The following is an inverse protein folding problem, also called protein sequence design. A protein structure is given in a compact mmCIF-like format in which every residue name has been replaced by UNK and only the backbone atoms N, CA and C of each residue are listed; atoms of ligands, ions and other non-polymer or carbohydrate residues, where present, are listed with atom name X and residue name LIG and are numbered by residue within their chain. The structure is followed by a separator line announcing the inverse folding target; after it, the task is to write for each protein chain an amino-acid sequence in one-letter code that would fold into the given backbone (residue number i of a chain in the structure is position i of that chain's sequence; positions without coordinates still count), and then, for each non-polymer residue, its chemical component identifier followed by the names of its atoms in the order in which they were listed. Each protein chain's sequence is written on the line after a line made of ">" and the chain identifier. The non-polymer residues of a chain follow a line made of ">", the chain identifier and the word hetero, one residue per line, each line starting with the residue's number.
data_IF_468460495714
#
_entry.id   IF_468460495714
#
_cell.length_a   1.000
_cell.length_b   1.000
_cell.length_c   1.000
_cell.angle_alpha   90.00
_cell.angle_beta   90.00
_cell.angle_gamma   90.00
#
_symmetry.space_group_name_H-M   'P 1'
#
loop_
_entity.id
_entity.type
_entity.pdbx_description
1 polymer ?
#
# COMPACT_ATOMS: atom_id res chain seq x y z
N UNK A 1 -12.21 0.13 33.07
CA UNK A 1 -12.88 -0.37 31.85
C UNK A 1 -12.10 -0.75 31.00
N UNK A 2 -12.49 -1.78 30.04
CA UNK A 2 -11.72 -3.26 29.48
C UNK A 2 -11.64 -2.64 28.55
N UNK A 3 -10.04 -2.01 27.49
CA UNK A 3 -9.56 -1.78 26.84
C UNK A 3 -9.81 -2.77 25.91
N UNK A 4 -10.66 -3.24 24.58
CA UNK A 4 -10.29 -3.92 23.40
C UNK A 4 -9.17 -3.56 22.59
N UNK A 5 -8.14 -4.52 22.63
CA UNK A 5 -7.18 -4.54 22.08
C UNK A 5 -7.46 -4.41 20.65
N UNK A 6 -6.82 -3.89 19.99
CA UNK A 6 -6.96 -4.32 18.44
C UNK A 6 -5.27 -3.89 17.61
N UNK A 7 -4.87 -5.60 18.57
CA UNK A 7 -3.25 -5.84 17.83
C UNK A 7 -3.65 -6.52 16.43
N UNK A 8 -3.65 -5.91 15.27
CA UNK A 8 -3.95 -6.28 14.15
C UNK A 8 -2.78 -7.48 13.38
N UNK A 9 -3.25 -8.51 13.73
CA UNK A 9 -3.21 -9.77 12.51
C UNK A 9 -3.89 -9.77 11.77
N UNK A 10 -3.24 -9.51 10.65
CA UNK A 10 -3.59 -9.87 9.12
C UNK A 10 -3.18 -11.31 8.76
N UNK A 11 -4.30 -11.92 8.94
CA UNK A 11 -4.50 -13.29 8.68
C UNK A 11 -3.64 -13.86 7.32
N UNK A 12 -2.30 -14.31 7.44
CA UNK A 12 -1.75 -14.84 6.21
C UNK A 12 -2.18 -15.99 5.68
N UNK A 13 -3.58 -15.90 5.06
CA UNK A 13 -3.93 -17.15 4.30
C UNK A 13 -2.86 -18.28 3.62
N UNK A 14 -2.10 -18.88 4.34
CA UNK A 14 -1.37 -19.97 3.47
C UNK A 14 -2.26 -20.73 2.56
N UNK A 15 -1.38 -20.64 1.32
CA UNK A 15 -2.03 -21.79 0.23
C UNK A 15 -1.09 -23.00 0.40
N UNK A 16 -1.72 -24.24 0.95
CA UNK A 16 -0.98 -25.74 0.80
C UNK A 16 -0.94 -25.93 -0.55
N UNK A 17 0.51 -25.82 -0.92
CA UNK A 17 0.59 -26.54 -2.69
C UNK A 17 0.11 -28.36 -2.62
N UNK A 18 -0.74 -28.89 -3.75
CA UNK A 18 -0.42 -30.13 -3.12
C UNK A 18 1.21 -30.71 -4.20
N UNK A 19 1.45 -31.71 -3.53
CA UNK A 19 2.81 -31.94 -4.02
C UNK A 19 2.17 -33.36 -5.08
N UNK A 20 2.37 -33.20 -6.66
CA UNK A 20 2.52 -33.31 -7.67
C UNK A 20 3.44 -34.48 -7.85
N UNK A 21 3.11 -36.19 -7.60
CA UNK A 21 4.31 -36.99 -7.95
C UNK A 21 4.57 -37.37 -8.85
N UNK A 22 6.05 -37.03 -9.05
CA UNK A 22 6.49 -36.93 -10.33
C UNK A 22 6.21 -39.11 -10.58
N UNK A 23 6.06 -39.60 -11.87
CA UNK A 23 6.17 -40.55 -12.27
C UNK A 23 6.86 -40.51 -13.80
N UNK A 24 8.16 -41.18 -13.70
CA UNK A 24 8.65 -41.11 -14.91
C UNK A 24 8.64 -42.75 -15.68
N UNK A 25 8.58 -42.57 -17.20
CA UNK A 25 8.83 -44.12 -18.04
C UNK A 25 9.87 -43.20 -19.23
N UNK A 26 10.55 -44.06 -19.70
CA UNK A 26 10.94 -43.36 -20.45
C UNK A 26 11.28 -44.42 -21.86
N UNK A 27 11.30 -43.98 -23.46
CA UNK A 27 11.86 -44.57 -24.55
C UNK A 27 11.89 -43.43 -25.73
N UNK A 28 12.53 -43.00 -25.98
CA UNK A 28 13.25 -43.43 -27.35
C UNK A 28 12.21 -43.84 -28.41
N UNK A 29 13.05 -43.31 -29.49
CA UNK A 29 13.56 -43.02 -30.97
C UNK A 29 13.64 -41.82 -32.01
N UNK A 30 14.64 -42.32 -32.63
CA UNK A 30 15.39 -41.27 -33.68
C UNK A 30 14.88 -40.81 -35.15
N UNK A 31 14.91 -40.05 -35.48
CA UNK A 31 15.55 -39.34 -36.65
C UNK A 31 15.43 -37.95 -37.07
N UNK A 32 16.31 -38.00 -37.72
CA UNK A 32 16.35 -36.39 -38.62
C UNK A 32 16.13 -36.22 -40.06
N UNK A 33 15.79 -35.04 -40.21
CA UNK A 33 16.17 -34.04 -41.54
C UNK A 33 16.13 -32.79 -41.41
N UNK A 34 16.90 -31.92 -41.59
CA UNK A 34 16.89 -30.44 -42.30
C UNK A 34 15.87 -30.71 -43.43
N UNK A 35 15.04 -28.93 -44.00
CA UNK A 35 15.30 -28.58 -44.85
C UNK A 35 14.56 -27.07 -44.67
N UNK A 36 15.23 -26.15 -44.88
CA UNK A 36 15.19 -24.61 -45.86
C UNK A 36 13.70 -23.87 -45.92
N UNK A 37 14.13 -22.76 -45.10
CA UNK A 37 14.20 -21.69 -45.11
C UNK A 37 13.29 -21.10 -46.46
N UNK A 38 11.95 -20.41 -45.90
CA UNK A 38 11.19 -19.52 -47.10
C UNK A 38 11.12 -18.32 -45.69
N UNK A 39 11.73 -17.10 -46.52
CA UNK A 39 10.85 -16.14 -45.69
C UNK A 39 9.94 -15.13 -46.04
N UNK A 40 9.10 -15.46 -45.47
CA UNK A 40 7.69 -14.26 -45.20
C UNK A 40 7.94 -13.56 -44.18
N UNK A 41 7.93 -12.05 -44.10
CA UNK A 41 8.34 -11.19 -43.04
C UNK A 41 6.58 -11.20 -42.29
N UNK A 42 6.88 -11.54 -40.68
CA UNK A 42 5.52 -11.55 -40.35
C UNK A 42 5.31 -9.45 -39.98
N UNK A 43 4.21 -9.06 -40.30
CA UNK A 43 3.60 -7.97 -40.30
C UNK A 43 4.05 -7.79 -39.15
N UNK A 44 4.12 -6.49 -38.54
CA UNK A 44 4.10 -5.73 -37.65
C UNK A 44 2.96 -5.41 -36.74
N UNK A 45 2.72 -6.51 -35.83
CA UNK A 45 1.78 -5.66 -34.90
C UNK A 45 2.53 -5.37 -33.69
N UNK A 46 1.94 -4.55 -33.30
CA UNK A 46 2.82 -3.69 -31.95
C UNK A 46 2.03 -4.16 -30.55
N UNK A 47 2.89 -5.48 -29.71
CA UNK A 47 2.68 -5.90 -29.10
C UNK A 47 2.75 -5.14 -27.77
N UNK A 48 2.43 -4.09 -27.16
CA UNK A 48 2.37 -3.46 -26.35
C UNK A 48 2.52 -4.17 -25.10
N UNK A 49 4.07 -3.93 -24.99
CA UNK A 49 4.73 -4.69 -23.62
C UNK A 49 4.00 -4.21 -22.38
N UNK A 50 3.54 -5.16 -21.72
CA UNK A 50 2.86 -5.36 -20.73
C UNK A 50 4.37 -5.11 -19.48
N UNK A 51 4.74 -3.94 -19.18
CA UNK A 51 6.40 -3.71 -18.81
C UNK A 51 6.65 -3.74 -17.22
N UNK A 52 8.25 -4.57 -17.02
CA UNK A 52 8.61 -4.61 -15.70
C UNK A 52 8.06 -3.56 -14.77
N UNK A 53 7.36 -2.32 -14.78
CA UNK A 53 6.86 -1.46 -14.18
C UNK A 53 5.56 -1.76 -13.12
N UNK A 54 4.72 -2.64 -13.71
CA UNK A 54 4.15 -3.12 -12.84
C UNK A 54 4.06 -4.23 -11.90
N UNK A 55 5.40 -4.39 -11.20
CA UNK A 55 6.31 -5.32 -10.46
C UNK A 55 6.46 -4.05 -9.10
N UNK A 56 6.68 -3.15 -9.46
CA UNK A 56 7.07 -1.86 -8.73
C UNK A 56 6.04 -1.50 -8.03
N UNK A 57 4.86 -1.60 -8.24
CA UNK A 57 3.41 -0.65 -7.81
C UNK A 57 2.55 -2.46 -6.97
N UNK A 58 3.43 -3.32 -6.44
CA UNK A 58 2.67 -3.94 -5.36
C UNK A 58 3.03 -3.86 -3.98
N UNK A 59 1.68 -3.57 -2.90
CA UNK A 59 2.05 -3.60 -1.90
C UNK A 59 2.34 -4.53 -1.05
N UNK A 60 2.33 -5.78 -1.05
CA UNK A 60 2.44 -6.94 -0.74
C UNK A 60 4.00 -6.95 -0.64
N UNK A 61 4.72 -6.76 -2.10
CA UNK A 61 6.38 -7.06 -1.46
C UNK A 61 7.16 -5.53 -0.94
N UNK A 62 5.96 -4.66 -1.18
CA UNK A 62 6.42 -3.80 -0.07
C UNK A 62 6.57 -4.01 1.23
N UNK A 63 5.35 -4.69 1.52
CA UNK A 63 4.60 -4.58 3.13
C UNK A 63 6.19 -5.33 4.07
N UNK A 64 6.45 -5.99 3.45
CA UNK A 64 8.05 -6.97 3.68
C UNK A 64 9.06 -6.11 4.08
N UNK A 65 9.49 -5.40 3.12
CA UNK A 65 10.46 -4.83 3.79
C UNK A 65 10.27 -3.82 4.66
N UNK A 66 9.23 -3.35 4.29
CA UNK A 66 8.65 -1.85 5.31
C UNK A 66 8.64 -2.93 7.29
N UNK A 67 7.50 -3.60 7.04
CA UNK A 67 7.72 -4.31 8.65
C UNK A 67 8.89 -4.63 9.39
N UNK A 68 10.46 -4.93 8.85
CA UNK A 68 11.67 -4.78 9.47
C UNK A 68 12.33 -3.72 9.79
N UNK A 69 12.11 -2.73 9.26
CA UNK A 69 12.58 -1.18 9.45
C UNK A 69 11.68 -0.64 10.86
N UNK A 70 10.29 -1.03 10.66
CA UNK A 70 9.17 -0.89 11.78
C UNK A 70 9.95 -1.01 12.99
N UNK A 71 9.57 -2.63 12.84
CA UNK A 71 9.94 -3.11 14.40
C UNK A 71 10.96 -2.26 15.02
N UNK A 72 12.27 -2.36 14.15
CA UNK A 72 13.57 -1.60 14.64
C UNK A 72 13.44 0.05 15.37
N UNK A 73 13.29 0.94 14.38
CA UNK A 73 12.61 2.00 15.17
C UNK A 73 12.45 2.01 16.38
N UNK A 74 10.64 1.48 16.81
CA UNK A 74 9.89 1.59 17.79
C UNK A 74 10.57 0.90 18.45
N UNK A 75 11.42 -0.33 18.48
CA UNK A 75 12.18 -0.63 19.80
C UNK A 75 12.97 0.57 19.86
N UNK A 76 13.79 0.81 19.22
CA UNK A 76 14.69 2.36 19.70
C UNK A 76 14.09 3.42 20.52
N UNK A 77 12.82 3.79 19.92
CA UNK A 77 12.03 4.96 20.88
C UNK A 77 11.54 4.46 21.93
N UNK A 78 11.01 3.04 22.61
CA UNK A 78 10.79 2.62 23.56
C UNK A 78 9.72 3.41 23.91
N UNK A 79 9.11 2.85 25.10
CA UNK A 79 7.88 3.53 26.08
C UNK A 79 8.42 3.89 27.52
N UNK A 80 7.65 4.54 28.21
CA UNK A 80 7.78 5.18 29.55
C UNK A 80 8.88 6.02 29.59
N UNK A 81 8.80 7.22 28.69
CA UNK A 81 9.67 8.58 28.28
C UNK A 81 8.75 9.28 27.89
N UNK A 82 9.00 10.80 28.31
CA UNK A 82 8.52 12.12 28.11
C UNK A 82 8.48 12.63 26.58
N UNK A 83 7.95 13.23 26.43
CA UNK A 83 7.21 13.74 24.83
C UNK A 83 9.03 14.72 24.48
N UNK A 84 9.91 14.86 24.89
CA UNK A 84 10.88 15.66 24.29
C UNK A 84 12.03 14.78 23.95
N UNK A 85 11.75 13.41 24.83
CA UNK A 85 12.81 12.19 24.13
C UNK A 85 12.60 11.62 22.63
N UNK A 86 11.03 12.38 22.20
CA UNK A 86 10.91 11.07 20.82
C UNK A 86 11.52 12.18 20.10
N UNK A 87 11.58 13.47 19.73
CA UNK A 87 12.27 14.23 19.05
C UNK A 87 13.75 14.27 19.06
N UNK A 88 14.24 13.83 19.79
CA UNK A 88 15.58 13.75 20.14
C UNK A 88 16.00 12.66 19.90
N UNK A 89 15.91 11.43 20.29
CA UNK A 89 15.76 10.26 19.28
C UNK A 89 15.51 10.22 18.25
N UNK A 90 14.62 10.87 17.50
CA UNK A 90 14.08 10.28 16.01
C UNK A 90 15.45 11.10 16.01
N UNK A 91 16.40 11.93 15.82
CA UNK A 91 17.25 13.01 14.98
C UNK A 91 18.65 12.40 15.31
N UNK A 92 18.32 11.63 16.48
CA UNK A 92 19.96 11.50 16.85
C UNK A 92 19.87 10.06 15.66
N UNK A 93 18.94 9.29 15.44
CA UNK A 93 19.10 8.14 14.92
C UNK A 93 19.15 8.67 12.90
N UNK A 94 19.35 9.75 12.87
CA UNK A 94 19.35 10.72 11.84
C UNK A 94 18.11 10.87 10.84
N UNK A 95 17.30 10.92 11.38
CA UNK A 95 15.94 10.93 10.89
C UNK A 95 15.34 12.75 11.18
N UNK A 96 15.06 12.93 9.98
CA UNK A 96 14.17 14.69 9.87
C UNK A 96 12.95 14.36 9.86
N UNK A 97 12.02 15.57 11.63
CA UNK A 97 10.59 15.36 11.30
C UNK A 97 10.06 16.60 10.29
N UNK A 98 9.21 16.32 9.33
CA UNK A 98 8.79 17.29 8.47
C UNK A 98 7.30 17.48 8.91
N UNK A 99 6.50 16.80 9.73
CA UNK A 99 5.49 17.31 10.12
C UNK A 99 5.10 17.02 11.35
N UNK A 100 4.32 17.91 12.33
CA UNK A 100 3.49 17.44 13.50
C UNK A 100 1.78 17.37 13.30
N UNK A 101 1.71 16.26 12.67
CA UNK A 101 0.15 15.86 12.61
C UNK A 101 -0.64 16.12 13.94
N UNK A 102 -0.33 15.91 15.09
CA UNK A 102 -0.67 15.95 16.36
C UNK A 102 0.22 16.42 17.42
N UNK A 103 -0.16 17.46 18.44
CA UNK A 103 0.57 17.58 19.29
C UNK A 103 -0.77 18.09 20.75
N UNK A 104 -0.96 16.88 21.66
CA UNK A 104 -1.68 16.70 22.20
C UNK A 104 -1.18 16.52 23.28
N UNK A 105 -1.33 16.97 25.38
CA UNK A 105 -0.93 16.12 26.03
C UNK A 105 -0.91 14.59 26.61
N UNK A 106 -1.94 13.82 25.79
CA UNK A 106 -1.69 12.40 25.80
C UNK A 106 -1.82 11.79 24.42
N UNK A 107 -1.20 12.70 23.50
CA UNK A 107 -1.00 11.99 22.14
C UNK A 107 -0.44 13.09 21.62
N UNK A 108 1.28 12.20 20.26
CA UNK A 108 1.89 12.83 19.78
C UNK A 108 1.72 12.32 18.37
N UNK A 109 1.77 12.66 17.29
CA UNK A 109 2.12 12.43 15.66
C UNK A 109 3.29 13.42 15.38
N UNK A 110 4.44 12.45 14.65
CA UNK A 110 4.66 12.98 13.57
C UNK A 110 5.04 12.25 12.05
N UNK A 111 5.74 13.09 11.23
CA UNK A 111 5.34 12.33 10.16
C UNK A 111 7.35 12.45 10.09
N UNK A 112 8.53 11.99 9.56
CA UNK A 112 9.83 11.37 9.68
C UNK A 112 9.95 11.12 8.62
N UNK A 113 11.32 11.56 8.09
CA UNK A 113 12.11 10.68 6.83
C UNK A 113 13.22 10.66 6.79
N UNK A 114 13.85 9.47 6.35
CA UNK A 114 15.56 9.33 6.20
C UNK A 114 15.55 8.51 4.83
N UNK A 115 16.33 9.86 4.27
CA UNK A 115 16.40 9.59 2.63
C UNK A 115 15.09 9.41 1.73
N UNK A 116 14.81 7.99 0.96
CA UNK A 116 13.31 8.03 0.28
C UNK A 116 12.32 7.02 1.01
N UNK A 117 12.26 7.44 2.35
CA UNK A 117 11.53 6.83 3.27
C UNK A 117 10.48 8.00 4.10
N UNK A 118 9.65 7.71 3.75
CA UNK A 118 8.94 8.06 5.32
C UNK A 118 8.14 7.39 6.10
N UNK A 119 7.54 7.99 7.23
CA UNK A 119 7.57 7.14 8.52
C UNK A 119 6.14 8.28 9.20
N UNK A 120 4.88 7.52 9.74
CA UNK A 120 4.05 8.18 10.87
C UNK A 120 4.69 7.43 12.54
N UNK A 121 4.90 8.34 13.21
CA UNK A 121 5.11 8.19 14.39
C UNK A 121 4.47 8.87 15.39
N UNK A 122 3.44 7.33 15.73
CA UNK A 122 2.44 7.90 16.98
C UNK A 122 2.58 7.41 18.31
N UNK A 123 2.83 8.02 19.46
CA UNK A 123 2.89 8.68 20.92
C UNK A 123 1.49 8.62 21.32
N UNK A 124 1.54 7.73 22.18
CA UNK A 124 0.28 7.68 22.91
C UNK A 124 0.99 8.00 24.68
N UNK A 125 0.31 9.01 25.05
CA UNK A 125 0.69 9.00 26.51
C UNK A 125 0.12 9.22 27.77
N UNK A 126 0.71 8.72 28.85
CA UNK A 126 -0.07 8.66 29.98
C UNK A 126 -0.67 10.00 30.56
N UNK A 127 -1.73 10.10 30.60
CA UNK A 127 -1.91 11.64 31.45
C UNK A 127 -1.84 12.42 32.76
N UNK A 128 -1.98 11.04 33.47
CA UNK A 128 -0.82 12.01 34.73
C UNK A 128 0.35 11.84 34.96
N UNK A 129 1.11 11.10 34.38
CA UNK A 129 2.62 11.14 34.24
C UNK A 129 3.19 11.86 33.38
N UNK A 130 2.34 11.97 31.88
CA UNK A 130 3.45 12.23 30.99
C UNK A 130 4.05 11.29 30.58
N UNK A 131 4.34 10.24 30.54
CA UNK A 131 4.76 9.21 30.11
C UNK A 131 4.24 8.31 29.19
N UNK A 132 4.55 7.77 27.81
CA UNK A 132 4.60 7.02 26.49
C UNK A 132 4.21 6.38 26.96
N UNK A 133 3.05 5.53 26.97
CA UNK A 133 2.33 4.00 26.87
C UNK A 133 2.05 3.20 25.81
N UNK A 134 2.78 3.78 24.55
CA UNK A 134 2.36 3.03 23.38
C UNK A 134 3.53 4.06 22.69
N UNK A 135 4.04 3.27 21.60
CA UNK A 135 4.83 4.15 20.43
C UNK A 135 4.71 3.29 19.40
N UNK A 136 3.98 3.41 17.84
CA UNK A 136 3.61 2.92 17.12
C UNK A 136 4.20 3.35 15.76
N UNK A 137 5.03 2.99 14.88
CA UNK A 137 5.08 3.25 13.47
C UNK A 137 4.34 2.63 12.55
N UNK A 138 3.86 3.76 11.66
CA UNK A 138 2.96 3.34 10.46
C UNK A 138 3.82 4.32 9.25
N UNK A 139 3.60 2.97 7.69
CA UNK A 139 4.02 3.96 6.50
C UNK A 139 3.07 5.30 6.67
N UNK A 140 3.92 6.52 6.48
CA UNK A 140 3.56 7.70 5.82
C UNK A 140 2.52 7.43 4.43
N UNK A 141 1.45 7.11 4.14
CA UNK A 141 0.88 7.03 3.11
C UNK A 141 0.07 8.19 2.98
N UNK A 142 -0.30 8.82 3.04
CA UNK A 142 -0.81 10.84 3.66
C UNK A 142 0.29 11.65 3.96
N UNK A 143 1.02 11.59 2.98
CA UNK A 143 1.78 12.41 3.45
C UNK A 143 1.61 14.36 3.32
N UNK A 144 1.87 14.73 4.51
CA UNK A 144 1.89 16.42 4.62
C UNK A 144 2.79 17.15 3.22
N UNK A 145 2.46 18.42 2.89
CA UNK A 145 2.88 18.88 1.72
C UNK A 145 4.48 19.35 2.15
N UNK A 146 5.00 19.33 3.43
CA UNK A 146 6.06 19.39 3.90
C UNK A 146 7.04 18.09 3.91
N UNK A 147 6.82 17.04 4.00
CA UNK A 147 7.22 15.56 3.52
C UNK A 147 7.23 15.34 2.05
N UNK A 148 5.84 15.50 1.67
CA UNK A 148 6.06 15.29 0.21
C UNK A 148 7.43 15.66 -0.58
N UNK A 149 7.36 17.12 -0.39
CA UNK A 149 8.52 18.25 -0.73
C UNK A 149 9.39 17.85 -0.54
N UNK A 150 10.14 17.49 0.87
CA UNK A 150 11.75 16.78 1.33
C UNK A 150 12.07 15.64 0.71
N UNK A 151 10.82 14.33 0.30
CA UNK A 151 10.99 13.37 -0.73
C UNK A 151 11.57 13.35 -1.84
N UNK A 152 10.99 14.69 -2.02
CA UNK A 152 11.11 15.31 -4.09
C UNK A 152 12.47 15.59 -4.23
N UNK A 153 12.50 16.72 -3.28
CA UNK A 153 13.78 17.66 -3.47
C UNK A 153 15.31 17.52 -2.81
N UNK A 154 15.77 16.80 -3.57
CA UNK A 154 17.42 16.13 -2.83
C UNK A 154 17.86 17.71 -2.14
N UNK A 155 17.73 18.81 -2.45
CA UNK A 155 18.34 19.83 -1.43
C UNK A 155 17.52 20.36 -0.48
N UNK A 156 16.59 19.71 -0.12
CA UNK A 156 15.56 20.41 0.85
C UNK A 156 16.07 20.52 2.15
N UNK A 157 15.65 21.39 2.63
CA UNK A 157 15.86 22.23 4.03
C UNK A 157 15.25 21.90 4.52
N UNK A 158 15.80 21.08 5.86
CA UNK A 158 14.61 20.61 6.83
C UNK A 158 15.10 21.34 7.47
N UNK A 159 13.77 22.01 8.48
CA UNK A 159 13.48 22.68 9.45
C UNK A 159 12.40 22.16 10.15
N UNK A 160 12.53 22.17 11.69
CA UNK A 160 11.99 21.28 12.61
C UNK A 160 10.35 22.49 12.22
N UNK A 161 9.42 21.65 12.17
CA UNK A 161 7.96 22.02 12.53
C UNK A 161 7.88 22.68 14.10
N UNK A 162 7.24 23.89 13.79
CA UNK A 162 7.22 24.55 15.18
C UNK A 162 5.80 24.60 15.76
N UNK A 163 4.48 24.49 14.51
CA UNK A 163 3.55 24.14 14.48
C UNK A 163 2.75 23.04 14.25
N UNK A 164 1.35 22.42 14.55
CA UNK A 164 0.74 21.19 13.95
C UNK A 164 0.15 21.55 12.84
N UNK A 165 0.35 20.84 12.21
CA UNK A 165 0.17 20.62 10.95
C UNK A 165 -1.73 20.94 10.61
N UNK A 166 -1.66 21.80 9.84
CA UNK A 166 -3.67 22.41 9.60
C UNK A 166 -4.01 21.17 8.87
N UNK A 167 -4.95 20.98 9.34
CA UNK A 167 -6.24 19.61 8.85
C UNK A 167 -5.60 18.59 8.77
N UNK A 168 -4.59 18.49 10.16
CA UNK A 168 -4.20 17.22 10.11
C UNK A 168 -4.82 15.33 9.70
N UNK A 169 -6.02 15.29 9.97
CA UNK A 169 -6.78 14.50 10.30
C UNK A 169 -6.70 14.14 8.04
N UNK A 170 -6.67 15.05 7.40
CA UNK A 170 -6.21 14.70 6.22
C UNK A 170 -4.85 14.24 5.80
N UNK A 171 -3.97 13.96 6.71
CA UNK A 171 -2.31 13.21 6.80
C UNK A 171 -2.26 12.68 7.44
N UNK A 172 -3.06 12.00 8.99
CA UNK A 172 -3.20 11.58 9.24
C UNK A 172 -3.12 10.11 9.31
N UNK A 173 -2.27 8.78 9.46
CA UNK A 173 -2.64 7.70 8.70
C UNK A 173 -3.83 6.91 9.27
N UNK A 174 -3.79 7.08 10.34
CA UNK A 174 -4.12 6.48 11.53
C UNK A 174 -5.90 6.82 11.66
N UNK A 175 -6.12 8.29 11.35
CA UNK A 175 -6.96 9.00 11.11
C UNK A 175 -8.38 8.06 9.92
N UNK A 176 -7.43 8.69 8.42
CA UNK A 176 -7.71 8.12 7.70
C UNK A 176 -7.92 6.19 7.27
N UNK A 177 -7.13 5.89 7.78
CA UNK A 177 -7.55 4.20 7.96
C UNK A 177 -8.69 3.85 8.39
N UNK A 178 -9.15 4.54 9.51
CA UNK A 178 -10.31 4.41 10.51
C UNK A 178 -11.19 4.56 9.19
N UNK A 179 -11.52 5.56 8.73
CA UNK A 179 -12.79 6.32 7.90
C UNK A 179 -12.82 5.44 6.68
N UNK A 180 -11.16 5.06 5.77
CA UNK A 180 -11.46 3.82 4.63
C UNK A 180 -11.86 2.54 5.24
N UNK A 181 -11.54 1.77 6.70
CA UNK A 181 -12.50 0.43 6.90
C UNK A 181 -13.71 0.53 6.86
N UNK A 182 -14.45 1.70 7.18
CA UNK A 182 -15.79 1.70 6.53
C UNK A 182 -16.25 1.76 5.15
N UNK A 183 -15.51 2.10 4.11
CA UNK A 183 -15.68 2.54 2.63
C UNK A 183 -15.41 0.96 2.00
N UNK A 184 -14.16 0.66 2.54
CA UNK A 184 -13.94 -0.46 2.11
C UNK A 184 -14.76 -1.63 2.24
N UNK A 185 -15.23 -2.00 3.32
CA UNK A 185 -16.49 -2.76 3.45
C UNK A 185 -17.61 -2.53 2.60
N UNK A 186 -18.18 -1.23 2.52
CA UNK A 186 -19.00 -0.65 1.77
C UNK A 186 -18.64 -0.87 0.40
N UNK A 187 -17.85 -0.82 0.04
CA UNK A 187 -17.59 -0.71 -1.59
C UNK A 187 -17.17 -2.41 -1.84
N UNK A 188 -17.28 -3.07 -1.33
CA UNK A 188 -16.70 -4.81 -1.43
C UNK A 188 -18.51 -5.45 -1.48
N UNK A 189 -18.76 -4.96 -0.58
CA UNK A 189 -20.54 -5.23 -0.61
C UNK A 189 -21.33 -5.32 -1.68
N UNK A 190 -20.81 -3.58 -2.23
CA UNK A 190 -22.01 -2.82 -3.50
C UNK A 190 -21.59 -3.67 -4.92
N UNK A 191 -20.16 -3.93 -5.06
CA UNK A 191 -19.68 -4.74 -6.04
C UNK A 191 -20.11 -5.78 -5.71
N UNK A 192 -20.17 -6.34 -4.69
CA UNK A 192 -20.38 -8.21 -4.74
C UNK A 192 -19.71 -9.12 -5.54
N UNK A 193 -20.00 -10.28 -5.16
CA UNK A 193 -19.40 -11.82 -5.88
C UNK A 193 -20.35 -12.11 -7.20
N UNK A 194 -20.00 -13.44 -7.82
CA UNK A 194 -20.78 -13.60 -8.99
C UNK A 194 -20.78 -13.24 -10.27
N UNK A 195 -20.12 -11.82 -10.25
CA UNK A 195 -20.13 -10.94 -11.28
C UNK A 195 -19.41 -11.63 -12.60
N UNK A 196 -19.52 -10.82 -13.57
CA UNK A 196 -18.57 -11.22 -14.76
C UNK A 196 -17.49 -9.84 -14.75
N UNK A 197 -16.39 -10.04 -14.97
CA UNK A 197 -15.44 -8.80 -15.15
C UNK A 197 -15.50 -8.00 -16.11
N UNK A 198 -16.40 -7.76 -16.87
CA UNK A 198 -16.86 -6.61 -17.34
C UNK A 198 -17.88 -5.68 -16.42
N UNK A 199 -18.45 -6.27 -15.41
CA UNK A 199 -19.08 -5.76 -14.60
C UNK A 199 -18.32 -4.42 -13.74
N UNK A 200 -17.37 -4.90 -13.19
CA UNK A 200 -16.76 -4.04 -11.96
C UNK A 200 -16.47 -2.64 -12.55
N UNK A 201 -15.44 -2.37 -13.48
CA UNK A 201 -15.20 -1.27 -14.04
C UNK A 201 -16.41 -0.15 -14.38
N UNK A 202 -17.69 -0.79 -14.43
CA UNK A 202 -18.70 0.27 -14.96
C UNK A 202 -19.04 0.60 -13.62
N UNK A 203 -19.57 -0.90 -13.01
CA UNK A 203 -19.87 -0.47 -11.29
C UNK A 203 -18.91 0.44 -10.66
N UNK A 204 -17.59 0.63 -10.30
CA UNK A 204 -17.31 1.52 -10.25
C UNK A 204 -17.33 2.86 -10.78
N UNK A 205 -17.45 3.12 -12.13
CA UNK A 205 -17.39 4.66 -12.16
C UNK A 205 -18.53 4.84 -12.41
N UNK A 206 -19.87 4.02 -11.79
CA UNK A 206 -21.46 4.36 -11.65
C UNK A 206 -21.20 4.60 -10.35
N UNK A 207 -20.26 4.30 -9.46
CA UNK A 207 -20.64 4.77 -7.96
C UNK A 207 -19.93 6.16 -7.68
N UNK A 208 -19.19 6.88 -8.75
CA UNK A 208 -18.41 8.21 -8.80
C UNK A 208 -16.50 7.77 -8.76
N UNK A 209 -16.24 6.60 -9.00
CA UNK A 209 -14.98 6.59 -8.77
C UNK A 209 -14.53 6.81 -10.35
N UNK A 210 -12.99 6.99 -10.32
CA UNK A 210 -12.66 6.52 -11.42
C UNK A 210 -11.39 5.81 -11.04
N UNK A 211 -11.16 4.95 -12.50
CA UNK A 211 -10.27 4.07 -12.61
C UNK A 211 -8.93 5.04 -13.31
N UNK A 212 -7.66 4.95 -12.69
CA UNK A 212 -6.60 5.54 -13.05
C UNK A 212 -5.65 4.17 -13.50
N UNK A 213 -5.69 3.27 -12.85
CA UNK A 213 -4.49 2.35 -13.57
C UNK A 213 -5.43 0.53 -13.57
N UNK A 214 -4.81 -0.36 -14.18
CA UNK A 214 -5.22 -2.08 -14.78
C UNK A 214 -3.99 -2.49 -13.84
N UNK A 215 -3.70 -2.83 -12.59
CA UNK A 215 -2.41 -2.69 -12.21
C UNK A 215 -2.13 -4.69 -12.76
N UNK A 216 -3.10 -5.45 -13.07
CA UNK A 216 -3.19 -6.70 -13.36
C UNK A 216 -4.53 -6.57 -14.38
N UNK A 217 -4.31 -7.80 -15.30
CA UNK A 217 -5.61 -8.12 -16.38
C UNK A 217 -5.48 -9.57 -16.82
N UNK A 218 -5.74 -10.29 -15.65
CA UNK A 218 -5.43 -12.16 -15.81
C UNK A 218 -6.71 -12.55 -15.87
N UNK A 219 -7.69 -13.59 -16.91
CA UNK A 219 -8.64 -14.37 -17.28
C UNK A 219 -9.17 -14.78 -15.55
N UNK A 220 -8.19 -15.02 -14.67
CA UNK A 220 -8.74 -15.52 -13.60
C UNK A 220 -8.82 -14.08 -12.05
N UNK A 221 -8.04 -13.25 -12.80
CA UNK A 221 -8.04 -12.07 -11.84
C UNK A 221 -8.10 -10.25 -12.11
N UNK A 222 -8.26 -9.73 -11.76
CA UNK A 222 -8.28 -8.41 -12.03
C UNK A 222 -8.19 -7.52 -10.68
N UNK A 223 -7.03 -6.10 -10.76
CA UNK A 223 -6.64 -5.66 -10.11
C UNK A 223 -6.86 -3.98 -10.76
N UNK A 224 -7.77 -3.12 -10.00
CA UNK A 224 -7.44 -2.15 -10.29
C UNK A 224 -7.51 -0.89 -9.34
N UNK A 225 -6.57 0.31 -9.92
CA UNK A 225 -6.60 1.12 -8.80
C UNK A 225 -7.81 2.21 -9.40
N UNK A 226 -8.31 3.14 -8.13
CA UNK A 226 -9.49 3.67 -8.47
C UNK A 226 -9.42 5.20 -7.47
N UNK A 227 -9.71 5.82 -7.73
CA UNK A 227 -10.06 7.25 -6.98
C UNK A 227 -11.25 7.85 -6.89
N UNK A 228 -11.45 8.41 -5.90
CA UNK A 228 -12.88 9.32 -5.63
C UNK A 228 -12.34 10.52 -4.53
N UNK A 229 -12.44 12.05 -4.85
CA UNK A 229 -12.27 12.96 -4.28
C UNK A 229 -10.29 12.56 -3.57
N UNK A 230 -9.87 12.83 -2.70
CA UNK A 230 -9.07 12.80 -2.09
C UNK A 230 -8.28 10.96 -1.40
N UNK A 231 -9.41 10.04 -2.33
CA UNK A 231 -9.08 9.11 -1.81
C UNK A 231 -8.83 8.04 -2.95
N UNK A 232 -8.14 7.40 -2.79
CA UNK A 232 -7.95 6.13 -3.28
C UNK A 232 -7.73 4.56 -2.76
N UNK A 233 -8.06 3.68 -3.77
CA UNK A 233 -8.35 2.64 -3.35
C UNK A 233 -7.60 1.14 -4.59
N UNK A 234 -6.87 0.60 -4.11
CA UNK A 234 -6.75 -1.24 -5.15
C UNK A 234 -8.05 -1.81 -4.93
N UNK A 235 -8.37 -1.81 -5.78
CA UNK A 235 -9.96 -3.28 -5.95
C UNK A 235 -9.52 -4.56 -6.99
N UNK A 236 -9.27 -5.37 -6.16
CA UNK A 236 -8.42 -6.79 -6.42
C UNK A 236 -9.90 -7.62 -6.57
N UNK A 237 -10.05 -8.43 -7.93
CA UNK A 237 -11.23 -9.53 -8.00
C UNK A 237 -10.55 -10.50 -8.53
N UNK A 238 -10.83 -11.43 -7.73
CA UNK A 238 -11.05 -13.40 -8.38
C UNK A 238 -12.09 -13.81 -9.07
N UNK A 239 -11.42 -14.03 -10.18
CA UNK A 239 -12.24 -14.89 -11.16
C UNK A 239 -12.46 -16.85 -11.20
N UNK A 240 -13.46 -17.30 -10.98
CA UNK A 240 -13.63 -18.90 -11.33
C UNK A 240 -13.35 -19.10 -12.87
N UNK A 241 -12.10 -19.99 -12.78
CA UNK A 241 -11.66 -20.34 -13.72
C UNK A 241 -13.12 -21.13 -15.16
N UNK A 242 -13.34 -21.62 -14.49
CA UNK A 242 -15.05 -22.15 -14.98
C UNK A 242 -16.38 -21.14 -15.57
N UNK A 243 -16.84 -20.99 -14.50
CA UNK A 243 -17.87 -20.18 -14.78
C UNK A 243 -17.41 -18.74 -15.05
N UNK A 244 -16.56 -18.33 -15.13
CA UNK A 244 -15.76 -16.83 -15.34
C UNK A 244 -16.54 -15.93 -14.25
N UNK A 245 -16.85 -16.27 -12.96
CA UNK A 245 -17.62 -15.64 -12.76
C UNK A 245 -16.72 -15.49 -11.35
N UNK A 246 -17.33 -13.60 -10.69
CA UNK A 246 -16.21 -13.64 -9.54
C UNK A 246 -16.46 -14.39 -8.42
N UNK A 247 -15.30 -14.70 -7.54
CA UNK A 247 -15.39 -15.97 -6.33
C UNK A 247 -14.72 -14.75 -5.41
N UNK A 248 -14.76 -13.30 -5.49
CA UNK A 248 -14.06 -12.47 -4.20
C UNK A 248 -13.57 -10.98 -4.89
N UNK A 249 -14.16 -10.37 -3.86
CA UNK A 249 -13.65 -9.18 -3.91
C UNK A 249 -12.77 -8.08 -2.83
N UNK A 250 -11.86 -7.91 -3.38
CA UNK A 250 -11.48 -7.25 -1.94
C UNK A 250 -10.89 -5.77 -2.50
N UNK A 251 -10.94 -4.84 -1.30
CA UNK A 251 -10.65 -3.65 -1.35
C UNK A 251 -10.01 -2.94 -0.53
N UNK A 252 -8.65 -2.70 -0.77
CA UNK A 252 -7.86 -1.89 -0.05
C UNK A 252 -7.31 -0.39 -0.42
N UNK A 253 -7.01 0.31 0.87
CA UNK A 253 -6.31 1.35 0.98
C UNK A 253 -5.53 1.11 -0.53
N UNK A 254 -4.81 2.25 -0.96
CA UNK A 254 -3.47 2.54 -2.20
C UNK A 254 -2.88 3.03 -0.93
N UNK A 255 -1.84 1.65 -0.61
CA UNK A 255 -0.76 2.12 -0.21
C UNK A 255 0.84 2.75 -0.66
N UNK A 256 0.60 2.44 -1.81
CA UNK A 256 1.95 2.66 -2.97
C UNK A 256 0.62 3.11 -3.90
N UNK A 257 0.75 4.14 -4.92
CA UNK A 257 0.06 4.22 -5.89
C UNK A 257 0.94 4.65 -7.20
N UNK A 258 0.52 3.99 -8.42
CA UNK A 258 0.93 4.24 -9.92
C UNK A 258 0.98 6.04 -10.11
N UNK A 259 1.89 6.48 -11.10
CA UNK A 259 2.02 7.65 -11.13
C UNK A 259 0.83 7.98 -11.61
N UNK A 260 -0.26 7.52 -12.50
CA UNK A 260 -1.64 8.12 -12.48
C UNK A 260 -2.47 8.57 -11.68
N UNK A 261 -2.67 7.74 -10.49
CA UNK A 261 -3.27 7.67 -9.37
C UNK A 261 -2.64 8.90 -8.84
N UNK A 262 -1.53 8.86 -8.32
CA UNK A 262 -1.01 10.07 -7.94
C UNK A 262 -1.44 11.60 -8.58
N UNK A 263 -1.09 11.96 -9.95
CA UNK A 263 -1.54 12.43 -10.47
C UNK A 263 -2.58 13.01 -10.17
N UNK A 264 -3.45 11.52 -10.70
CA UNK A 264 -5.12 12.07 -10.20
C UNK A 264 -5.72 12.69 -9.46
N UNK A 265 -4.78 12.33 -7.63
CA UNK A 265 -4.74 13.24 -6.86
C UNK A 265 -4.29 14.26 -6.29
N UNK A 266 -3.72 15.08 -7.58
CA UNK A 266 -2.89 16.08 -7.22
C UNK A 266 -1.49 15.85 -7.27
N UNK A 267 -0.87 14.84 -6.68
CA UNK A 267 0.21 14.64 -6.01
C UNK A 267 1.63 14.57 -7.32
N UNK A 268 2.09 15.28 -7.39
CA UNK A 268 3.19 15.07 -8.83
C UNK A 268 4.37 15.65 -7.87
#
# INVERSE_FOLDING_TARGET
>A
MIGRYFSMTLIAGALAAPTAVLAADPARDTSARDEQRTRVAPVSTTNATVGEDARRFSDRDWQKNWAVDKDKIERALGVGKDKAHYRQALENMGFHITAVNYDKPDYLEYEIINGKKSYEVQVEFDKDTGKSTEVDLTTNVWQADATDKALKDSNYKYTYPTTQTRDAERYSDRARLRAAAANTDKLEKELGVGRDKSHYRSALQKMGYKVTSVNYDKPDYVEYEVVKGDDSYEVQVDFDEKSKKSTKVDVTVNMVQADTTSRALGRN
#
